data_IF_295262620457
#
_entry.id   IF_295262620457
#
_cell.length_a   1.000
_cell.length_b   1.000
_cell.length_c   1.000
_cell.angle_alpha   90.00
_cell.angle_beta   90.00
_cell.angle_gamma   90.00
#
_symmetry.space_group_name_H-M   'P 1'
#
loop_
_entity.id
_entity.type
_entity.pdbx_description
1 polymer ?
#
# COMPACT_ATOMS: atom_id res chain seq x y z
N UNK A 1 82.52 -12.19 16.32
CA UNK A 1 82.08 -12.95 16.22
C UNK A 1 80.20 -12.86 16.86
N UNK A 2 79.53 -12.31 16.27
CA UNK A 2 78.34 -11.95 16.59
C UNK A 2 77.32 -12.47 15.86
N UNK A 3 76.81 -13.29 16.97
CA UNK A 3 75.68 -14.51 16.73
C UNK A 3 74.46 -14.08 15.93
N UNK A 4 73.91 -13.97 14.80
CA UNK A 4 72.28 -14.19 14.06
C UNK A 4 71.56 -15.14 14.76
N UNK A 5 70.53 -14.25 15.40
CA UNK A 5 69.31 -15.50 16.07
C UNK A 5 68.18 -14.91 14.93
N UNK A 6 67.19 -14.90 14.75
CA UNK A 6 66.25 -14.20 13.83
C UNK A 6 65.04 -13.61 14.58
N UNK A 7 64.54 -12.73 13.86
CA UNK A 7 63.32 -12.02 14.19
C UNK A 7 61.77 -12.51 14.31
N UNK A 8 61.28 -12.92 15.50
CA UNK A 8 59.44 -13.31 15.73
C UNK A 8 59.45 -11.97 15.32
N UNK A 9 58.41 -11.75 14.52
CA UNK A 9 56.91 -11.25 14.04
C UNK A 9 56.11 -11.63 15.65
N UNK A 10 55.76 -10.60 16.08
CA UNK A 10 54.38 -10.51 16.57
C UNK A 10 53.24 -10.17 15.82
N UNK A 11 52.50 -10.93 14.77
CA UNK A 11 51.64 -10.81 14.30
C UNK A 11 50.12 -10.55 15.64
N UNK A 12 49.78 -9.65 16.06
CA UNK A 12 48.83 -9.38 17.09
C UNK A 12 47.11 -9.79 16.03
N UNK A 13 46.29 -10.51 15.52
CA UNK A 13 45.25 -11.57 15.32
C UNK A 13 43.93 -10.25 16.52
N UNK A 14 43.95 -8.88 15.94
CA UNK A 14 42.98 -8.75 16.24
C UNK A 14 41.97 -9.56 15.68
N UNK A 15 40.93 -10.24 16.43
CA UNK A 15 39.88 -11.10 16.74
C UNK A 15 38.33 -9.69 16.90
N UNK A 16 38.43 -9.38 16.01
CA UNK A 16 36.70 -8.57 15.91
C UNK A 16 35.93 -9.52 16.20
N UNK A 17 35.82 -9.87 17.02
CA UNK A 17 34.04 -10.15 17.59
C UNK A 17 33.13 -9.49 16.79
N UNK A 18 33.20 -9.74 15.97
CA UNK A 18 31.54 -9.76 15.31
C UNK A 18 30.72 -10.55 16.17
N UNK A 19 30.51 -10.02 17.18
CA UNK A 19 29.18 -10.25 17.47
C UNK A 19 27.72 -9.85 16.60
N UNK A 20 27.52 -10.66 16.06
CA UNK A 20 26.52 -10.65 14.91
C UNK A 20 25.11 -10.25 16.32
N UNK A 21 24.83 -9.06 16.09
CA UNK A 21 23.37 -8.28 17.12
C UNK A 21 22.44 -9.25 16.32
N UNK A 22 22.16 -10.19 16.90
CA UNK A 22 20.89 -10.82 16.51
C UNK A 22 20.04 -9.70 16.44
N UNK A 23 19.69 -9.49 15.33
CA UNK A 23 19.10 -8.51 14.77
C UNK A 23 17.55 -8.49 15.84
N UNK A 24 17.02 -7.95 16.67
CA UNK A 24 15.76 -8.20 17.99
C UNK A 24 14.81 -8.00 16.71
N UNK A 25 13.90 -9.10 16.52
CA UNK A 25 12.91 -9.42 15.55
C UNK A 25 11.45 -8.66 16.48
N UNK A 26 11.07 -8.01 15.50
CA UNK A 26 9.57 -7.12 16.57
C UNK A 26 8.70 -8.15 16.28
N UNK A 27 7.99 -8.48 17.51
CA UNK A 27 6.54 -9.40 17.33
C UNK A 27 5.71 -8.04 17.37
N UNK A 28 4.80 -7.88 16.68
CA UNK A 28 3.75 -7.29 16.08
C UNK A 28 2.51 -8.46 16.79
N UNK A 29 1.80 -8.29 17.61
CA UNK A 29 0.39 -8.98 17.94
C UNK A 29 -0.52 -8.86 16.86
N UNK A 30 -0.35 -7.78 16.44
CA UNK A 30 -1.97 -7.16 15.25
C UNK A 30 -1.75 -6.00 14.53
N UNK A 31 -2.23 -5.78 13.14
CA UNK A 31 -1.47 -4.91 12.14
C UNK A 31 -2.92 -3.58 11.87
N UNK A 32 -2.95 -2.66 12.08
CA UNK A 32 -3.89 -1.76 11.71
C UNK A 32 -3.74 -1.36 10.35
N UNK A 33 -4.49 -1.37 9.17
CA UNK A 33 -3.87 -0.79 7.74
C UNK A 33 -5.28 0.15 7.53
N UNK A 34 -4.45 1.38 7.14
CA UNK A 34 -5.40 2.57 6.67
C UNK A 34 -4.82 2.46 5.05
N UNK A 35 -5.73 3.28 4.21
CA UNK A 35 -5.19 2.79 2.62
C UNK A 35 -6.17 2.96 1.80
N UNK A 36 -5.94 3.09 0.52
CA UNK A 36 -7.28 2.94 -0.78
C UNK A 36 -6.82 1.49 -1.15
N UNK A 37 -7.26 1.44 -2.02
CA UNK A 37 -7.46 0.18 -3.22
C UNK A 37 -6.02 -0.98 -3.09
N UNK A 38 -4.78 -0.13 -3.16
CA UNK A 38 -3.87 -0.94 -3.05
C UNK A 38 -3.48 -2.02 -2.02
N UNK A 39 -4.56 -1.79 -0.94
CA UNK A 39 -4.63 -2.33 0.41
C UNK A 39 -6.17 -2.49 1.32
N UNK A 40 -7.33 -2.43 0.46
CA UNK A 40 -8.69 -2.56 0.52
C UNK A 40 -8.70 -4.16 0.95
N UNK A 41 -9.00 -4.76 1.30
CA UNK A 41 -9.23 -6.20 1.87
C UNK A 41 -10.96 -6.14 1.90
N UNK A 42 -11.65 -5.49 1.47
CA UNK A 42 -13.34 -5.46 1.36
C UNK A 42 -13.82 -4.15 1.84
N UNK A 43 -13.63 -3.26 2.61
CA UNK A 43 -13.96 -2.05 2.60
C UNK A 43 -15.17 -1.54 1.86
N UNK A 44 -14.64 -1.19 0.28
CA UNK A 44 -15.18 -0.44 -0.41
C UNK A 44 -16.20 -1.90 -0.72
N UNK A 45 -15.80 -2.87 -0.48
CA UNK A 45 -17.14 -4.01 -1.25
C UNK A 45 -18.09 -4.02 0.24
N UNK A 46 -17.85 -4.02 1.45
CA UNK A 46 -18.96 -3.87 2.00
C UNK A 46 -20.09 -2.72 1.79
N UNK A 47 -20.09 -1.73 1.58
CA UNK A 47 -20.82 -0.35 1.77
C UNK A 47 -21.69 -0.63 0.36
N UNK A 48 -20.57 -0.59 -0.57
CA UNK A 48 -21.01 -0.51 -2.28
C UNK A 48 -20.98 -1.56 -3.22
N UNK A 49 -20.70 -2.39 -2.97
CA UNK A 49 -20.78 -3.80 -3.45
C UNK A 49 -19.38 -4.62 -3.84
N UNK A 50 -19.37 -6.03 -4.05
CA UNK A 50 -17.96 -6.39 -4.34
C UNK A 50 -17.60 -6.25 -5.40
N UNK A 51 -16.47 -5.90 -5.19
CA UNK A 51 -15.41 -6.59 -6.61
C UNK A 51 -16.03 -7.80 -6.91
N UNK A 52 -15.57 -7.46 -8.78
CA UNK A 52 -16.73 -8.41 -9.52
C UNK A 52 -15.68 -10.15 -9.78
N UNK A 53 -16.26 -11.13 -9.74
CA UNK A 53 -15.12 -11.81 -11.06
C UNK A 53 -14.71 -11.27 -12.42
N UNK A 54 -13.19 -11.60 -12.39
CA UNK A 54 -12.62 -12.33 -11.93
C UNK A 54 -11.41 -11.27 -10.72
N UNK A 55 -11.96 -10.97 -10.15
CA UNK A 55 -10.70 -10.46 -9.21
C UNK A 55 -10.58 -11.51 -7.62
N UNK A 56 -9.80 -11.99 -7.58
CA UNK A 56 -8.95 -13.36 -6.26
C UNK A 56 -8.91 -14.65 -7.61
N UNK A 57 -8.90 -14.38 -8.31
CA UNK A 57 -9.17 -15.94 -9.42
C UNK A 57 -7.70 -16.48 -9.10
N UNK A 58 -6.59 -15.92 -8.96
CA UNK A 58 -5.32 -16.21 -8.79
C UNK A 58 -5.25 -17.05 -7.61
N UNK A 59 -5.51 -16.48 -6.23
CA UNK A 59 -5.28 -17.22 -4.79
C UNK A 59 -6.37 -17.55 -4.20
N UNK A 60 -7.36 -16.43 -3.98
CA UNK A 60 -8.42 -16.64 -3.42
C UNK A 60 -9.71 -17.70 -4.13
N UNK A 61 -10.02 -17.65 -5.37
CA UNK A 61 -10.40 -18.35 -6.50
C UNK A 61 -12.03 -18.12 -6.43
N UNK A 62 -12.03 -16.56 -5.85
CA UNK A 62 -13.27 -16.31 -5.82
C UNK A 62 -12.94 -14.63 -5.61
N UNK A 63 -13.92 -13.48 -5.76
CA UNK A 63 -14.06 -12.41 -5.28
C UNK A 63 -13.71 -12.37 -3.82
N UNK A 64 -12.78 -11.62 -3.29
CA UNK A 64 -12.39 -11.36 -1.74
C UNK A 64 -12.12 -10.12 -1.20
N UNK A 65 -12.85 -8.71 -2.17
CA UNK A 65 -13.12 -7.82 -1.64
C UNK A 65 -11.80 -7.50 -2.03
N UNK A 66 -10.92 -7.49 -3.05
CA UNK A 66 -9.28 -7.12 -3.02
C UNK A 66 -9.50 -6.33 -4.32
N UNK A 67 -9.44 -4.96 -4.90
CA UNK A 67 -9.02 -5.13 -6.12
C UNK A 67 -7.38 -5.64 -7.05
N UNK A 68 -7.40 -6.62 -7.45
CA UNK A 68 -6.49 -7.59 -7.94
C UNK A 68 -6.88 -9.09 -7.91
N UNK A 69 -5.90 -9.66 -8.76
CA UNK A 69 -6.35 -10.94 -9.29
C UNK A 69 -6.11 -12.02 -7.48
N UNK A 70 -5.83 -11.41 -6.87
CA UNK A 70 -5.10 -12.47 -5.78
C UNK A 70 -5.10 -11.55 -4.20
N UNK A 71 -3.73 -11.63 -3.79
CA UNK A 71 -3.13 -10.83 -2.51
C UNK A 71 -3.06 -9.45 -2.99
N UNK A 72 -2.73 -8.56 -2.10
CA UNK A 72 -2.51 -7.03 -2.41
C UNK A 72 -1.20 -7.41 -1.09
N UNK A 73 -0.53 -6.66 -1.31
CA UNK A 73 0.86 -6.29 -0.50
C UNK A 73 0.62 -6.42 0.75
N UNK A 74 -0.51 -5.54 1.86
CA UNK A 74 -0.92 -6.04 3.14
C UNK A 74 -1.11 -7.25 3.42
N UNK A 75 -1.32 -8.45 2.78
CA UNK A 75 -1.69 -9.76 2.90
C UNK A 75 -0.41 -10.57 3.00
N UNK A 76 0.60 -10.00 2.22
CA UNK A 76 2.10 -10.52 2.66
C UNK A 76 2.74 -10.43 3.99
N UNK A 77 2.50 -8.75 3.85
CA UNK A 77 2.80 -8.37 5.21
C UNK A 77 2.57 -8.86 6.22
N UNK A 78 1.07 -9.27 6.07
CA UNK A 78 0.33 -10.14 7.65
C UNK A 78 1.51 -11.27 7.08
N UNK A 79 1.32 -12.17 5.95
CA UNK A 79 1.69 -13.62 5.94
C UNK A 79 3.40 -13.46 6.76
N UNK A 80 3.68 -12.25 6.86
CA UNK A 80 5.16 -12.54 6.96
C UNK A 80 5.94 -12.07 8.15
N UNK A 81 4.49 -11.43 9.17
CA UNK A 81 4.33 -10.93 10.19
C UNK A 81 3.85 -12.58 11.46
N UNK A 82 3.42 -13.61 10.13
CA UNK A 82 2.46 -14.80 10.68
C UNK A 82 1.21 -13.96 11.64
N UNK A 83 0.86 -13.40 10.81
CA UNK A 83 -0.82 -12.84 11.38
C UNK A 83 -1.97 -13.22 10.26
N UNK A 84 -2.79 -13.39 11.11
CA UNK A 84 -3.92 -14.09 9.42
C UNK A 84 -4.31 -12.60 8.79
N UNK A 85 -4.33 -12.76 7.79
CA UNK A 85 -5.77 -11.48 6.63
C UNK A 85 -6.16 -11.09 7.37
N UNK A 86 -6.19 -9.60 7.13
CA UNK A 86 -6.70 -8.44 8.17
C UNK A 86 -8.37 -8.60 7.33
N UNK A 87 -9.55 -9.02 8.18
CA UNK A 87 -10.89 -8.36 7.99
C UNK A 87 -11.19 -6.66 7.82
N UNK A 88 -11.89 -6.31 6.35
CA UNK A 88 -12.18 -4.86 6.62
C UNK A 88 -12.69 -4.89 7.90
N UNK A 89 -12.66 -3.29 8.44
CA UNK A 89 -13.51 -3.02 9.46
C UNK A 89 -14.96 -3.06 8.93
N UNK A 90 -15.36 -2.77 8.19
CA UNK A 90 -16.43 -2.54 7.34
C UNK A 90 -17.65 -4.11 7.10
N UNK A 91 -17.11 -5.21 7.23
CA UNK A 91 -17.23 -6.50 6.73
C UNK A 91 -18.20 -7.12 8.08
N UNK A 92 -19.24 -7.14 8.02
CA UNK A 92 -20.39 -7.37 8.83
C UNK A 92 -20.23 -9.18 9.16
N UNK A 93 -19.88 -10.12 8.25
CA UNK A 93 -19.97 -11.42 8.09
C UNK A 93 -19.13 -11.83 8.52
N UNK A 94 -18.50 -13.01 9.33
CA UNK A 94 -17.09 -13.37 9.02
C UNK A 94 -15.71 -12.88 9.79
N UNK A 95 -15.85 -11.61 9.64
CA UNK A 95 -15.25 -10.44 10.20
C UNK A 95 -14.31 -11.49 11.63
N UNK A 96 -12.81 -11.51 11.48
CA UNK A 96 -12.06 -11.59 12.80
C UNK A 96 -11.37 -10.40 13.23
N UNK A 97 -11.16 -9.63 14.27
CA UNK A 97 -10.52 -8.41 14.63
C UNK A 97 -9.51 -8.91 15.88
N UNK A 98 -9.24 -10.26 16.17
CA UNK A 98 -8.06 -10.58 17.14
C UNK A 98 -6.80 -10.01 17.37
N UNK A 99 -6.36 -9.96 15.83
CA UNK A 99 -5.02 -9.52 15.31
C UNK A 99 -5.29 -8.31 14.83
N UNK A 100 -6.30 -7.33 14.52
CA UNK A 100 -6.17 -5.85 14.24
C UNK A 100 -7.16 -5.83 12.98
N UNK A 101 -7.47 -4.79 12.37
CA UNK A 101 -8.19 -4.42 11.59
C UNK A 101 -7.41 -3.67 10.24
N UNK A 102 -8.10 -3.78 9.03
CA UNK A 102 -7.88 -3.15 7.78
C UNK A 102 -9.24 -1.98 7.63
N UNK A 103 -8.90 -0.28 8.04
CA UNK A 103 -9.70 0.28 7.44
C UNK A 103 -9.73 1.17 5.99
N UNK A 104 -8.43 0.48 5.46
CA UNK A 104 -8.94 0.94 3.84
C UNK A 104 -9.91 0.63 2.95
N UNK A 105 -10.01 1.52 1.77
CA UNK A 105 -11.06 1.48 1.47
C UNK A 105 -10.55 1.84 -0.06
N UNK A 106 -11.11 1.53 -1.31
CA UNK A 106 -10.91 1.33 -2.80
C UNK A 106 -10.90 2.69 -3.54
N UNK A 107 -10.29 3.70 -3.81
CA UNK A 107 -10.90 5.48 -4.02
C UNK A 107 -10.49 5.66 -3.31
N UNK A 108 -9.78 5.67 -1.95
CA UNK A 108 -10.03 6.32 -0.81
C UNK A 108 -9.27 7.59 -1.07
N UNK A 109 -9.71 9.08 -1.00
CA UNK A 109 -8.38 10.15 -0.59
C UNK A 109 -7.89 10.20 0.32
N UNK A 110 -6.91 10.90 1.13
CA UNK A 110 -6.69 11.54 2.67
C UNK A 110 -7.41 12.81 2.70
N UNK A 111 -7.68 13.71 1.90
CA UNK A 111 -8.74 14.83 1.66
C UNK A 111 -10.04 14.40 1.63
N UNK A 112 -10.60 14.55 1.75
CA UNK A 112 -12.31 14.67 1.62
C UNK A 112 -12.58 15.09 0.56
N UNK A 113 -13.55 14.13 -0.91
CA UNK A 113 -14.02 14.67 -1.57
C UNK A 113 -15.57 15.27 -1.69
N UNK A 114 -15.30 16.32 -2.76
CA UNK A 114 -17.00 17.03 -2.45
C UNK A 114 -17.95 16.47 -3.44
N UNK A 115 -17.64 15.33 -3.63
CA UNK A 115 -18.44 14.56 -4.83
C UNK A 115 -18.59 13.12 -4.34
N UNK A 116 -20.05 12.45 -5.04
CA UNK A 116 -20.15 11.08 -4.91
C UNK A 116 -19.63 10.11 -5.46
N UNK A 117 -19.42 8.82 -5.30
CA UNK A 117 -18.60 7.69 -5.82
C UNK A 117 -19.19 7.59 -6.85
N UNK A 118 -20.43 7.90 -7.46
CA UNK A 118 -20.99 7.37 -8.93
C UNK A 118 -20.45 8.76 -9.80
N UNK A 119 -20.15 9.84 -8.97
CA UNK A 119 -19.96 11.48 -9.61
C UNK A 119 -18.68 11.03 -10.50
N UNK A 120 -17.64 10.65 -8.86
CA UNK A 120 -16.34 10.66 -9.58
C UNK A 120 -15.08 9.70 -9.71
N UNK A 121 -16.03 7.99 -9.29
CA UNK A 121 -15.19 6.92 -8.76
C UNK A 121 -14.67 7.33 -7.73
N UNK A 122 -14.22 8.38 -6.72
CA UNK A 122 -13.42 8.06 -5.31
C UNK A 122 -14.34 7.80 -4.04
N UNK A 123 -14.04 7.19 -3.50
CA UNK A 123 -14.87 6.79 -2.56
C UNK A 123 -15.07 7.89 -1.11
N UNK A 124 -16.41 7.88 -0.29
CA UNK A 124 -16.46 8.81 0.88
C UNK A 124 -15.98 8.67 1.52
N UNK A 125 -14.86 7.28 2.23
CA UNK A 125 -14.24 6.55 3.22
C UNK A 125 -13.01 7.52 2.91
N UNK A 126 -12.76 9.01 3.36
CA UNK A 126 -11.42 9.45 3.55
C UNK A 126 -10.81 9.11 4.34
N UNK A 127 -9.86 9.31 4.38
CA UNK A 127 -8.26 9.46 5.13
C UNK A 127 -8.87 9.71 7.01
N UNK A 128 -9.29 10.61 6.60
CA UNK A 128 -9.91 10.97 8.17
C UNK A 128 -11.33 10.07 8.52
N UNK A 129 -12.16 9.36 7.89
CA UNK A 129 -13.50 9.04 8.30
C UNK A 129 -12.62 7.59 8.58
N UNK A 130 -11.58 6.88 7.75
CA UNK A 130 -11.04 5.78 8.38
C UNK A 130 -10.36 5.79 9.70
N UNK A 131 -9.86 6.89 10.24
CA UNK A 131 -9.61 7.43 11.29
C UNK A 131 -10.61 7.55 12.21
N UNK A 132 -11.86 8.05 11.84
CA UNK A 132 -13.24 7.54 12.61
C UNK A 132 -13.39 6.38 13.26
N UNK A 133 -13.27 5.33 12.31
CA UNK A 133 -14.02 4.08 11.66
C UNK A 133 -12.80 3.73 13.17
N UNK A 134 -11.39 3.55 13.03
CA UNK A 134 -10.13 3.62 13.80
C UNK A 134 -10.48 3.68 15.19
N UNK A 135 -11.03 4.93 15.44
CA UNK A 135 -11.05 5.91 17.09
C UNK A 135 -12.26 5.37 17.55
N UNK A 136 -13.75 4.57 16.60
CA UNK A 136 -14.59 4.29 17.61
C UNK A 136 -14.22 2.55 17.41
N UNK A 137 -13.76 1.89 16.69
CA UNK A 137 -13.46 0.56 16.99
C UNK A 137 -12.22 0.56 18.14
N UNK A 138 -11.35 1.36 18.45
CA UNK A 138 -10.57 1.46 19.62
C UNK A 138 -11.10 1.40 21.02
N UNK A 139 -12.11 2.74 20.94
CA UNK A 139 -12.65 3.18 22.15
C UNK A 139 -13.93 2.14 22.42
N UNK A 140 -14.90 1.35 21.62
CA UNK A 140 -15.77 0.41 21.96
C UNK A 140 -15.66 -1.18 22.30
N UNK A 141 -13.87 -1.21 21.65
CA UNK A 141 -13.59 -2.90 21.81
C UNK A 141 -13.46 -3.18 23.11
N UNK A 142 -13.03 -2.43 24.26
CA UNK A 142 -12.87 -2.93 25.69
C UNK A 142 -14.17 -2.84 26.26
N UNK A 143 -14.72 -2.20 25.91
CA UNK A 143 -16.77 -2.33 26.28
C UNK A 143 -17.25 -3.80 25.85
N UNK A 144 -17.29 -3.81 24.28
CA UNK A 144 -17.67 -4.92 23.89
C UNK A 144 -17.14 -6.17 24.03
N UNK A 145 -15.63 -6.53 23.94
CA UNK A 145 -15.15 -7.62 24.54
C UNK A 145 -15.86 -8.34 26.13
N UNK A 146 -16.45 -7.62 27.06
CA UNK A 146 -16.94 -7.47 28.41
C UNK A 146 -18.34 -8.55 28.14
N UNK A 147 -18.84 -8.50 26.97
CA UNK A 147 -20.26 -8.96 26.48
C UNK A 147 -20.18 -10.23 26.13
N UNK A 148 -19.09 -11.26 26.26
CA UNK A 148 -19.38 -12.42 26.03
C UNK A 148 -18.02 -12.56 25.91
N UNK A 149 -17.67 -14.23 25.45
CA UNK A 149 -16.76 -15.41 25.22
C UNK A 149 -16.38 -15.20 24.05
N UNK A 150 -17.58 -14.67 22.81
CA UNK A 150 -17.28 -14.87 21.48
C UNK A 150 -16.50 -13.41 21.26
N UNK A 151 -16.89 -11.95 21.91
CA UNK A 151 -16.24 -10.76 21.29
C UNK A 151 -15.30 -10.94 22.02
N UNK A 152 -14.90 -11.29 23.25
CA UNK A 152 -13.13 -11.21 23.85
C UNK A 152 -12.23 -11.86 22.69
N UNK A 153 -12.92 -13.08 22.34
CA UNK A 153 -11.75 -13.82 21.47
C UNK A 153 -11.60 -13.29 20.06
N UNK A 154 -13.04 -12.60 19.25
CA UNK A 154 -12.68 -11.99 18.04
C UNK A 154 -12.25 -10.58 18.13
N UNK A 155 -12.09 -9.59 18.95
CA UNK A 155 -12.06 -8.51 19.63
C UNK A 155 -10.26 -8.41 20.03
N UNK A 156 -9.29 -7.70 19.91
CA UNK A 156 -7.94 -7.50 20.18
C UNK A 156 -8.20 -7.05 21.86
N UNK A 157 -7.25 -7.40 22.13
CA UNK A 157 -6.94 -6.51 23.79
C UNK A 157 -6.50 -5.42 23.76
N UNK A 158 -6.60 -4.77 24.91
CA UNK A 158 -6.50 -3.17 25.09
C UNK A 158 -4.82 -3.01 24.72
N UNK A 159 -4.00 -3.66 25.49
CA UNK A 159 -2.55 -3.50 25.11
C UNK A 159 -2.10 -4.17 23.88
N UNK A 160 -2.43 -4.54 22.93
CA UNK A 160 -2.28 -4.75 21.53
C UNK A 160 -1.93 -3.50 20.66
N UNK A 161 -2.83 -2.63 21.20
CA UNK A 161 -2.88 -1.07 20.23
C UNK A 161 -1.78 -0.84 20.21
N UNK A 162 -0.94 -0.70 21.19
CA UNK A 162 0.24 -0.19 21.50
C UNK A 162 1.45 -0.84 21.09
N UNK A 163 1.11 -2.27 20.69
CA UNK A 163 2.04 -2.86 20.12
C UNK A 163 2.20 -3.65 18.54
N UNK A 164 0.89 -3.09 18.17
CA UNK A 164 0.32 -2.98 16.98
C UNK A 164 1.22 -2.15 15.56
N UNK A 165 1.16 -2.75 14.25
CA UNK A 165 1.88 -2.30 13.29
C UNK A 165 1.00 -1.81 13.00
N UNK A 166 1.25 -0.35 12.23
CA UNK A 166 -0.03 0.58 11.58
C UNK A 166 0.82 1.02 9.84
N UNK A 167 0.07 0.37 9.19
CA UNK A 167 0.66 0.44 8.16
C UNK A 167 -0.38 1.88 7.46
N UNK A 168 0.00 2.65 5.92
CA UNK A 168 -0.51 3.06 5.67
C UNK A 168 0.07 3.34 4.34
N UNK A 169 -0.72 2.96 3.02
CA UNK A 169 -0.59 3.19 1.63
C UNK A 169 -1.91 3.77 0.95
N UNK A 170 -1.39 5.74 0.98
CA UNK A 170 -3.17 6.50 0.54
C UNK A 170 -1.98 7.67 -0.08
N UNK A 171 -2.99 8.27 -0.82
CA UNK A 171 -2.44 9.28 -1.54
C UNK A 171 -2.18 9.45 -2.91
N UNK A 172 -2.67 7.94 -3.76
CA UNK A 172 -2.37 8.11 -5.23
C UNK A 172 -3.94 8.86 -5.63
N UNK A 173 -4.69 8.51 -4.93
CA UNK A 173 -6.06 9.12 -5.52
C UNK A 173 -6.17 10.73 -5.16
N UNK A 174 -5.67 11.44 -4.57
CA UNK A 174 -5.32 12.69 -4.04
C UNK A 174 -5.05 13.49 -5.67
N UNK A 175 -3.83 12.47 -6.26
CA UNK A 175 -3.60 13.24 -7.38
C UNK A 175 -4.10 13.18 -8.45
N UNK A 176 -4.73 12.40 -8.60
CA UNK A 176 -5.82 11.77 -9.90
C UNK A 176 -7.29 12.10 -9.57
N UNK A 177 -7.65 12.37 -8.49
CA UNK A 177 -9.17 13.13 -8.21
C UNK A 177 -9.01 14.84 -8.56
N UNK A 178 -7.77 15.19 -8.52
CA UNK A 178 -7.28 16.65 -9.51
C UNK A 178 -7.60 16.74 -10.62
N UNK A 179 -6.98 15.81 -11.75
CA UNK A 179 -6.87 15.36 -13.10
C UNK A 179 -8.24 15.13 -13.48
N UNK A 180 -8.64 14.25 -12.91
CA UNK A 180 -10.26 13.92 -13.12
C UNK A 180 -11.42 15.02 -13.41
N UNK A 181 -11.06 16.01 -12.65
CA UNK A 181 -11.62 17.11 -12.46
C UNK A 181 -11.03 18.48 -13.25
N UNK A 182 -10.20 17.75 -14.21
CA UNK A 182 -9.79 18.63 -15.18
C UNK A 182 -8.53 19.95 -14.47
N UNK A 183 -8.04 19.65 -13.59
CA UNK A 183 -7.23 20.42 -12.78
C UNK A 183 -5.71 20.21 -13.78
N UNK A 184 -5.06 21.56 -14.19
CA UNK A 184 -3.51 21.43 -14.41
C UNK A 184 -2.42 20.65 -13.43
N UNK A 185 -1.60 20.60 -13.96
CA UNK A 185 -0.37 19.71 -13.19
C UNK A 185 -0.20 20.92 -12.17
N UNK A 186 -0.02 22.08 -12.22
CA UNK A 186 0.12 22.97 -11.54
C UNK A 186 -0.41 23.46 -10.14
N UNK A 187 -2.10 23.17 -10.52
CA UNK A 187 -2.96 23.02 -9.63
C UNK A 187 -3.19 21.84 -8.67
N UNK A 188 -2.69 20.97 -9.19
CA UNK A 188 -2.40 19.51 -8.15
C UNK A 188 -1.63 19.76 -7.49
N UNK A 189 -0.53 20.44 -7.60
CA UNK A 189 1.07 20.26 -7.18
C UNK A 189 0.67 21.32 -6.01
N UNK A 190 0.00 22.52 -6.05
CA UNK A 190 -0.40 23.35 -5.57
C UNK A 190 -1.35 22.70 -4.09
N UNK A 191 -2.72 22.25 -4.18
CA UNK A 191 -2.83 21.04 -2.89
C UNK A 191 -2.22 20.08 -2.40
N UNK A 192 -1.06 19.60 -2.72
CA UNK A 192 -0.23 19.02 -2.54
C UNK A 192 0.38 18.76 -0.70
N UNK A 193 0.68 20.05 0.18
CA UNK A 193 0.95 20.94 1.09
C UNK A 193 -0.20 20.40 2.18
N UNK A 194 -1.53 20.73 1.36
CA UNK A 194 -3.17 20.34 2.51
C UNK A 194 -2.92 19.12 2.66
N UNK A 195 -2.68 18.86 1.58
CA UNK A 195 -3.45 16.95 1.71
C UNK A 195 -1.90 16.49 2.54
N UNK A 196 -1.35 16.22 2.24
CA UNK A 196 0.40 15.92 3.46
C UNK A 196 0.05 16.78 4.63
N UNK A 197 -0.53 17.81 5.07
CA UNK A 197 -1.03 18.31 6.55
C UNK A 197 -2.24 17.62 6.75
N UNK A 198 -3.07 17.37 6.01
CA UNK A 198 -4.01 16.44 6.87
C UNK A 198 -3.60 14.93 7.28
N UNK A 199 -2.59 14.15 6.14
CA UNK A 199 -2.43 12.75 6.55
C UNK A 199 -1.30 13.03 7.74
N UNK A 200 -0.43 14.12 7.87
CA UNK A 200 0.36 14.36 9.21
C UNK A 200 -0.57 13.95 10.70
N UNK A 201 -1.46 14.97 10.32
CA UNK A 201 -2.57 14.87 11.45
C UNK A 201 -3.06 13.62 11.91
N UNK A 202 -3.33 13.13 11.00
CA UNK A 202 -4.11 11.76 10.95
C UNK A 202 -3.17 10.63 11.63
N UNK A 203 -1.60 10.54 11.23
CA UNK A 203 -0.32 9.88 12.02
C UNK A 203 -0.34 10.21 13.06
N UNK A 204 -0.86 11.76 13.70
CA UNK A 204 -0.60 12.13 15.06
C UNK A 204 -2.20 11.75 15.87
N UNK A 205 -2.64 11.33 15.08
CA UNK A 205 -4.08 11.10 15.69
C UNK A 205 -4.02 9.75 16.20
N UNK A 206 -3.80 9.03 15.49
CA UNK A 206 -3.34 7.35 15.26
C UNK A 206 -2.12 7.30 17.02
N UNK A 207 -1.56 8.27 16.70
CA UNK A 207 -0.30 8.62 17.70
C UNK A 207 -0.65 8.57 19.43
N UNK A 208 -2.19 9.26 18.78
CA UNK A 208 -2.69 9.93 20.45
C UNK A 208 -3.04 8.80 20.96
N UNK A 209 -3.79 8.23 20.25
CA UNK A 209 -4.55 6.73 20.45
C UNK A 209 -3.57 5.39 21.36
N UNK A 210 -2.43 5.29 21.27
CA UNK A 210 -1.51 4.59 21.74
C UNK A 210 -0.83 3.89 20.86
N UNK A 211 -0.90 4.04 19.43
CA UNK A 211 -0.04 3.86 17.77
C UNK A 211 1.98 4.30 18.23
N UNK A 212 2.41 3.27 18.16
CA UNK A 212 3.76 3.67 18.21
C UNK A 212 4.87 2.80 16.79
N UNK A 213 4.21 2.29 16.07
CA UNK A 213 4.72 1.79 15.14
C UNK A 213 4.11 1.68 13.66
N UNK A 214 4.91 2.55 12.79
CA UNK A 214 4.51 3.05 11.73
C UNK A 214 4.77 2.69 10.36
N UNK A 215 4.13 1.99 9.31
CA UNK A 215 5.16 1.82 8.02
C UNK A 215 4.54 2.49 7.05
N UNK A 216 4.82 3.44 6.50
CA UNK A 216 4.56 4.25 5.84
C UNK A 216 4.77 3.94 4.46
N UNK A 217 4.10 4.17 3.55
CA UNK A 217 4.25 3.55 1.70
C UNK A 217 4.24 5.12 1.45
N UNK A 218 5.20 5.44 0.27
CA UNK A 218 4.79 6.51 -0.39
C UNK A 218 4.03 6.43 -1.62
N UNK A 219 3.36 7.07 -2.43
CA UNK A 219 2.32 6.96 -3.51
C UNK A 219 3.11 6.39 -5.00
N UNK A 220 2.78 4.93 -5.48
CA UNK A 220 2.78 4.67 -6.79
C UNK A 220 3.51 5.64 -8.21
N UNK A 221 4.08 5.24 -9.49
CA UNK A 221 4.41 5.93 -10.34
C UNK A 221 2.79 6.27 -11.12
N UNK A 222 2.07 7.03 -10.76
CA UNK A 222 0.58 7.53 -11.41
C UNK A 222 0.38 7.55 -13.14
N UNK A 223 1.54 7.94 -13.44
CA UNK A 223 2.08 8.06 -15.09
C UNK A 223 1.83 7.27 -15.43
N UNK A 224 2.17 5.64 -14.89
CA UNK A 224 2.44 4.59 -15.41
C UNK A 224 0.90 3.56 -15.97
N UNK A 225 -0.07 4.41 -15.07
CA UNK A 225 -1.40 3.40 -14.94
C UNK A 225 -2.25 4.02 -15.86
N UNK A 226 -2.81 2.67 -16.95
CA UNK A 226 -3.75 3.16 -18.03
C UNK A 226 -4.94 3.89 -17.78
N UNK A 227 -5.61 4.11 -16.59
CA UNK A 227 -7.05 4.81 -16.19
C UNK A 227 -6.50 5.91 -16.11
N UNK A 228 -4.98 6.92 -16.61
CA UNK A 228 -4.48 8.12 -16.61
C UNK A 228 -4.54 8.16 -18.06
N UNK A 229 -3.60 7.53 -18.11
CA UNK A 229 -2.90 7.45 -19.78
C UNK A 229 -3.82 7.17 -20.67
N UNK A 230 -4.95 6.78 -20.49
CA UNK A 230 -6.23 7.07 -21.11
C UNK A 230 -7.59 7.98 -21.17
N UNK A 231 -7.46 8.53 -19.49
CA UNK A 231 -8.23 9.30 -19.48
C UNK A 231 -8.28 10.77 -19.68
N UNK A 232 -6.68 11.24 -19.00
CA UNK A 232 -6.02 12.46 -19.65
C UNK A 232 -5.06 12.44 -20.50
N UNK A 233 -5.59 13.45 -21.77
CA UNK A 233 -4.86 13.75 -22.60
C UNK A 233 -3.17 14.21 -22.26
N UNK A 234 -2.04 13.60 -22.96
CA UNK A 234 -0.98 13.18 -23.07
C UNK A 234 -0.55 13.45 -24.52
N UNK A 235 0.58 14.26 -24.70
CA UNK A 235 1.38 14.85 -25.71
C UNK A 235 2.42 13.55 -25.90
N UNK A 236 2.65 13.27 -27.36
CA UNK A 236 4.04 12.62 -27.31
C UNK A 236 5.08 12.33 -27.15
N UNK A 237 5.42 13.53 -26.85
CA UNK A 237 6.43 14.62 -26.15
C UNK A 237 6.72 14.33 -24.44
N UNK A 238 5.46 14.10 -23.99
CA UNK A 238 4.97 13.44 -22.66
C UNK A 238 5.51 12.36 -21.84
N UNK A 239 5.56 11.26 -22.84
CA UNK A 239 5.84 9.72 -22.54
C UNK A 239 7.18 9.73 -22.95
N UNK A 240 7.58 8.61 -21.39
CA UNK A 240 8.91 9.06 -21.17
C UNK A 240 9.50 7.59 -22.14
N UNK A 241 10.46 7.35 -22.15
CA UNK A 241 10.97 5.80 -22.76
C UNK A 241 10.49 4.65 -22.28
N UNK A 242 9.98 4.73 -21.05
CA UNK A 242 9.09 3.36 -20.22
C UNK A 242 7.75 3.52 -20.90
N UNK A 243 7.60 4.16 -21.49
CA UNK A 243 5.57 4.67 -21.88
C UNK A 243 4.90 5.32 -20.92
N UNK A 244 5.47 5.74 -19.79
CA UNK A 244 4.35 6.27 -18.87
C UNK A 244 4.80 8.00 -19.08
N UNK A 245 3.68 8.16 -18.27
CA UNK A 245 3.35 10.06 -18.95
C UNK A 245 4.37 10.44 -17.55
N UNK A 246 5.68 11.19 -17.83
CA UNK A 246 6.10 11.61 -17.10
C UNK A 246 5.36 12.63 -16.16
N UNK A 247 4.80 13.94 -16.56
CA UNK A 247 4.43 14.71 -15.75
C UNK A 247 3.52 14.25 -14.50
N UNK A 248 2.25 13.16 -14.69
CA UNK A 248 1.78 12.54 -13.63
C UNK A 248 2.94 12.06 -12.70
N UNK A 249 4.21 11.68 -13.27
CA UNK A 249 4.95 10.89 -12.19
C UNK A 249 6.00 11.80 -11.48
N UNK A 250 5.55 13.07 -12.33
CA UNK A 250 6.47 14.02 -11.54
C UNK A 250 6.00 14.20 -10.43
N UNK A 251 4.43 14.51 -10.41
CA UNK A 251 3.68 15.36 -9.28
C UNK A 251 3.60 14.01 -7.93
N UNK A 252 3.50 12.53 -9.21
CA UNK A 252 3.80 11.45 -7.56
C UNK A 252 4.75 11.49 -6.87
N UNK A 253 6.33 12.31 -7.53
CA UNK A 253 7.63 12.24 -6.95
C UNK A 253 7.17 13.85 -6.10
N UNK A 254 6.40 14.71 -6.22
CA UNK A 254 6.55 15.80 -5.75
C UNK A 254 5.87 15.50 -4.49
N UNK A 255 4.64 14.44 -4.44
CA UNK A 255 3.96 14.34 -3.03
C UNK A 255 4.78 13.10 -2.13
N UNK A 256 5.57 12.23 -3.29
CA UNK A 256 6.64 11.32 -2.50
C UNK A 256 7.41 12.21 -1.43
N UNK A 257 8.01 13.07 -1.85
CA UNK A 257 9.18 13.98 -1.60
C UNK A 257 8.18 15.24 -0.15
N UNK A 258 7.12 15.38 -0.50
CA UNK A 258 6.52 16.02 0.84
C UNK A 258 6.01 15.17 1.83
N UNK A 259 5.63 14.07 1.36
CA UNK A 259 5.16 12.97 2.60
C UNK A 259 6.95 12.65 3.58
N UNK A 260 7.70 12.49 2.80
CA UNK A 260 9.52 12.16 3.11
C UNK A 260 9.68 13.46 4.13
N UNK A 261 9.72 14.08 3.98
CA UNK A 261 9.47 15.48 4.73
C UNK A 261 8.10 15.85 5.83
N UNK A 262 7.18 15.56 5.69
CA UNK A 262 5.58 14.98 7.10
C UNK A 262 6.63 13.81 7.47
N UNK A 263 7.35 12.75 7.78
CA UNK A 263 7.28 11.50 7.59
C UNK A 263 8.82 12.24 9.16
N UNK A 264 9.73 13.18 8.10
CA UNK A 264 11.29 13.14 9.33
C UNK A 264 10.25 14.47 10.34
N UNK A 265 9.31 15.41 10.04
CA UNK A 265 8.82 16.12 11.21
C UNK A 265 7.79 14.91 11.94
N UNK A 266 7.41 13.99 11.78
CA UNK A 266 6.26 13.31 12.41
C UNK A 266 7.29 12.71 13.43
N UNK A 267 8.89 12.23 13.24
CA UNK A 267 9.57 11.91 13.74
C UNK A 267 10.26 12.25 15.15
N UNK A 268 10.42 14.18 14.78
CA UNK A 268 10.58 15.01 15.94
C UNK A 268 10.07 15.06 16.23
N UNK A 269 8.07 15.08 16.36
CA UNK A 269 7.57 15.65 17.06
C UNK A 269 6.57 14.00 18.30
N UNK A 270 6.80 13.06 17.53
CA UNK A 270 6.78 11.65 18.08
C UNK A 270 7.60 10.71 18.69
N UNK A 271 8.18 10.99 19.37
CA UNK A 271 9.51 10.33 20.11
C UNK A 271 9.20 9.13 21.01
N UNK A 272 8.30 8.80 20.85
CA UNK A 272 7.63 7.17 21.37
C UNK A 272 7.46 6.39 19.99
N UNK A 273 7.08 7.33 19.08
CA UNK A 273 6.92 6.41 17.79
C UNK A 273 8.20 5.55 16.72
N UNK A 274 8.34 4.50 16.50
CA UNK A 274 8.78 4.23 15.31
C UNK A 274 8.43 4.39 14.00
N UNK A 275 9.10 5.29 13.28
CA UNK A 275 7.92 5.99 11.74
C UNK A 275 9.37 5.46 10.69
N UNK A 276 8.66 4.28 10.08
CA UNK A 276 9.43 3.73 8.47
C UNK A 276 8.94 4.29 7.04
N UNK A 277 9.35 5.25 6.51
CA UNK A 277 9.27 5.72 5.46
C UNK A 277 9.30 4.33 3.92
N UNK A 278 8.40 4.05 3.06
CA UNK A 278 8.98 3.10 2.62
C UNK A 278 8.33 3.55 1.15
N UNK A 279 9.48 3.61 0.16
CA UNK A 279 9.62 4.05 -0.96
C UNK A 279 8.72 2.54 -2.17
N UNK A 280 7.71 2.75 -2.09
CA UNK A 280 7.27 1.84 -3.03
C UNK A 280 7.11 2.23 -4.39
N UNK A 281 7.35 3.40 -4.62
CA UNK A 281 7.43 4.53 -6.07
C UNK A 281 8.53 3.61 -6.42
N UNK A 282 9.81 3.67 -6.24
CA UNK A 282 11.06 3.34 -6.60
C UNK A 282 10.70 1.64 -7.10
N UNK A 283 10.04 0.84 -6.22
CA UNK A 283 10.11 -0.53 -6.98
C UNK A 283 9.04 -1.10 -7.71
N UNK A 284 7.62 -0.39 -7.93
CA UNK A 284 6.85 -0.59 -8.50
C UNK A 284 7.19 0.13 -10.34
N UNK A 285 7.83 1.27 -10.05
CA UNK A 285 8.79 1.61 -11.07
C UNK A 285 9.76 0.85 -12.09
N UNK A 286 10.25 -0.47 -10.78
CA UNK A 286 11.29 -1.23 -11.25
C UNK A 286 10.57 -2.04 -11.98
N UNK A 287 9.54 -2.54 -11.79
CA UNK A 287 9.01 -3.76 -12.07
C UNK A 287 8.15 -3.15 -13.67
N UNK A 288 7.96 -2.14 -14.18
CA UNK A 288 7.35 -1.50 -15.28
C UNK A 288 8.46 -1.02 -16.20
N UNK A 289 9.65 -0.60 -15.46
CA UNK A 289 11.18 -0.10 -16.53
C UNK A 289 11.59 -1.27 -16.41
N UNK A 290 12.11 -2.45 -15.83
CA UNK A 290 13.02 -3.53 -16.12
C UNK A 290 11.94 -4.93 -15.51
N UNK A 291 10.62 -5.44 -16.81
CA UNK A 291 9.83 -6.46 -16.05
C UNK A 291 10.21 -7.59 -16.53
N UNK A 292 11.25 -8.14 -17.35
CA UNK A 292 11.92 -8.82 -17.91
C UNK A 292 12.94 -9.45 -16.51
N UNK A 293 13.40 -8.35 -15.87
CA UNK A 293 14.08 -9.18 -14.45
C UNK A 293 13.05 -9.80 -13.50
N UNK A 294 12.05 -9.67 -13.33
CA UNK A 294 11.14 -9.65 -12.28
C UNK A 294 9.85 -10.86 -12.86
N UNK A 295 10.05 -11.58 -14.57
CA UNK A 295 9.48 -12.81 -15.01
C UNK A 295 8.34 -11.86 -15.78
N UNK A 296 8.11 -10.29 -15.85
CA UNK A 296 6.89 -9.85 -16.53
C UNK A 296 7.24 -9.67 -17.70
N UNK A 297 6.36 -9.60 -18.83
CA UNK A 297 6.75 -9.18 -20.18
C UNK A 297 5.57 -8.41 -20.98
N UNK A 298 4.56 -7.98 -20.00
CA UNK A 298 3.55 -6.87 -20.38
C UNK A 298 3.42 -5.65 -18.85
N UNK A 299 4.46 -5.36 -18.59
CA UNK A 299 4.14 -3.76 -17.68
C UNK A 299 3.36 -3.00 -17.81
N UNK A 300 2.63 -2.72 -19.30
CA UNK A 300 1.91 -1.33 -18.87
C UNK A 300 0.63 -1.89 -19.57
N UNK A 301 0.63 -2.80 -20.09
CA UNK A 301 -1.04 -3.75 -20.54
C UNK A 301 -1.37 -4.16 -19.29
N UNK A 302 -2.89 -4.10 -19.52
CA UNK A 302 -4.22 -4.30 -18.45
C UNK A 302 -4.00 -5.90 -18.61
N UNK A 303 -4.26 -6.90 -18.08
CA UNK A 303 -4.26 -8.22 -18.13
C UNK A 303 -6.07 -8.58 -17.80
N UNK A 304 -6.43 -8.04 -17.06
CA UNK A 304 -8.24 -8.10 -17.06
C UNK A 304 -8.68 -6.56 -17.58
N UNK A 305 -9.24 -6.55 -18.88
CA UNK A 305 -10.00 -5.50 -19.35
C UNK A 305 -10.59 -5.69 -20.82
N UNK A 306 -10.75 -4.29 -21.17
CA UNK A 306 -11.44 -4.50 -23.07
C UNK A 306 -10.80 -3.52 -23.77
N UNK A 307 -10.46 -3.74 -24.87
CA UNK A 307 -10.64 -2.93 -25.83
C UNK A 307 -9.03 -2.18 -25.75
N UNK A 308 -8.99 -1.02 -26.74
CA UNK A 308 -7.96 0.37 -26.69
C UNK A 308 -6.72 -0.18 -26.73
N UNK A 309 -5.71 0.99 -26.54
CA UNK A 309 -4.32 0.40 -26.44
C UNK A 309 -3.75 -0.30 -25.16
N UNK A 310 -3.94 -0.24 -24.24
CA UNK A 310 -3.63 -0.74 -22.91
C UNK A 310 -4.21 -2.12 -22.56
N UNK A 311 -5.32 -2.30 -23.32
CA UNK A 311 -6.43 -3.34 -23.21
C UNK A 311 -7.43 -3.05 -21.65
N UNK A 312 -8.03 -1.45 -22.10
CA UNK A 312 -8.42 -0.53 -20.82
C UNK A 312 -9.09 0.11 -21.69
N UNK A 313 -10.50 0.03 -20.91
CA UNK A 313 -11.44 0.89 -21.32
C UNK A 313 -12.69 1.49 -19.93
N UNK A 314 -12.47 2.88 -20.06
CA UNK A 314 -13.14 3.52 -18.87
C UNK A 314 -14.60 3.32 -18.69
N UNK A 315 -15.22 2.49 -19.90
CA UNK A 315 -16.59 2.28 -19.60
C UNK A 315 -16.63 1.04 -19.60
N UNK A 316 -15.75 -0.02 -19.65
CA UNK A 316 -15.74 -1.59 -19.63
C UNK A 316 -14.38 -2.27 -18.51
N UNK A 317 -14.77 -2.00 -16.72
CA UNK A 317 -13.75 -2.37 -16.36
C UNK A 317 -13.64 -3.61 -16.44
N UNK A 318 -12.57 -4.37 -15.21
CA UNK A 318 -12.41 -5.62 -15.48
C UNK A 318 -13.90 -6.76 -14.66
N UNK A 319 -14.13 -7.72 -15.74
CA UNK A 319 -15.14 -8.30 -15.07
C UNK A 319 -17.01 -7.84 -16.02
N UNK A 320 -16.73 -6.69 -16.46
CA UNK A 320 -17.74 -6.08 -17.54
C UNK A 320 -18.26 -7.11 -18.08
N UNK A 321 -19.56 -7.21 -18.63
CA UNK A 321 -20.40 -7.84 -19.17
C UNK A 321 -20.98 -6.77 -20.34
N UNK A 322 -21.54 -7.74 -21.16
CA UNK A 322 -22.01 -7.21 -22.16
C UNK A 322 -23.20 -8.43 -22.46
N UNK A 323 -24.34 -7.98 -23.48
CA UNK A 323 -25.41 -8.88 -23.98
C UNK A 323 -24.85 -8.74 -25.54
N UNK A 324 -24.21 -10.60 -26.17
CA UNK A 324 -23.73 -10.57 -27.01
C UNK A 324 -25.14 -11.94 -27.88
N UNK A 325 -25.58 -10.98 -28.43
CA UNK A 325 -26.35 -12.78 -29.16
C UNK A 325 -27.67 -12.61 -28.53
N UNK A 326 -28.27 -12.26 -26.84
CA UNK A 326 -29.38 -12.66 -26.23
C UNK A 326 -28.27 -13.31 -25.11
N UNK A 327 -27.40 -13.53 -25.22
CA UNK A 327 -26.27 -13.86 -24.03
C UNK A 327 -25.43 -13.30 -22.92
N UNK A 328 -25.79 -13.55 -21.94
CA UNK A 328 -24.89 -12.38 -20.61
C UNK A 328 -23.38 -13.01 -21.54
N UNK A 329 -22.43 -11.86 -22.01
CA UNK A 329 -20.72 -12.76 -22.11
C UNK A 329 -20.13 -11.36 -21.31
N UNK A 330 -19.02 -12.20 -20.45
CA UNK A 330 -18.06 -11.06 -19.77
C UNK A 330 -17.33 -10.71 -21.11
N UNK A 331 -17.08 -9.45 -21.34
CA UNK A 331 -16.28 -8.55 -22.31
C UNK A 331 -14.90 -8.77 -21.71
N UNK A 332 -14.45 -8.11 -20.85
CA UNK A 332 -13.90 -7.67 -19.94
C UNK A 332 -13.18 -8.70 -19.05
N UNK A 333 -12.33 -9.41 -19.30
CA UNK A 333 -11.83 -11.06 -19.47
C UNK A 333 -10.50 -10.57 -18.64
N UNK A 334 -10.17 -11.68 -17.85
CA UNK A 334 -8.37 -11.98 -17.28
C UNK A 334 -7.80 -12.33 -18.65
N UNK A 335 -6.65 -11.70 -18.85
CA UNK A 335 -5.97 -12.62 -19.78
C UNK A 335 -4.99 -13.98 -19.15
N UNK A 336 -4.93 -15.01 -19.97
CA UNK A 336 -4.38 -16.75 -20.19
C UNK A 336 -3.20 -16.35 -18.27
N UNK A 337 -2.68 -15.56 -18.40
CA UNK A 337 -1.63 -15.52 -17.50
C UNK A 337 -1.28 -14.51 -16.76
N UNK A 338 -1.70 -14.12 -15.21
CA UNK A 338 -1.70 -12.51 -15.11
C UNK A 338 -0.52 -12.70 -14.02
N UNK A 339 0.36 -13.36 -13.85
CA UNK A 339 1.69 -13.48 -13.68
C UNK A 339 2.54 -13.25 -14.83
N UNK A 340 2.49 -12.86 -15.68
CA UNK A 340 3.21 -12.24 -16.62
C UNK A 340 2.94 -10.39 -16.92
N UNK A 341 2.11 -10.22 -16.17
CA UNK A 341 1.27 -9.05 -16.36
C UNK A 341 1.83 -8.07 -15.06
N UNK A 342 2.11 -6.84 -15.05
CA UNK A 342 1.97 -5.75 -14.30
C UNK A 342 0.66 -5.49 -13.28
N UNK A 343 -0.16 -4.64 -14.23
CA UNK A 343 -1.03 -4.15 -14.66
C UNK A 343 -1.98 -5.24 -14.56
N UNK A 344 -3.48 -5.29 -13.66
CA UNK A 344 -4.24 -6.03 -13.31
C UNK A 344 -5.43 -5.17 -14.25
N UNK A 345 -6.23 -3.86 -13.80
CA UNK A 345 -7.36 -3.46 -14.42
C UNK A 345 -7.09 -2.14 -14.91
N UNK A 346 -5.61 -1.57 -15.27
CA UNK A 346 -5.77 -0.26 -15.35
C UNK A 346 -5.35 0.61 -14.02
N UNK A 347 -5.63 -0.24 -13.15
CA UNK A 347 -5.46 1.06 -12.04
C UNK A 347 -4.15 0.13 -11.08
N UNK A 348 -4.61 -1.17 -10.71
CA UNK A 348 -4.02 -2.14 -9.70
C UNK A 348 -3.37 -2.82 -10.05
N UNK A 349 -2.17 -3.50 -9.06
CA UNK A 349 -0.87 -4.50 -9.73
C UNK A 349 -1.58 -5.84 -9.30
N UNK A 350 -1.12 -6.40 -9.97
CA UNK A 350 -1.38 -8.27 -10.46
C UNK A 350 -0.95 -8.61 -8.96
N UNK A 351 -1.32 -9.78 -8.42
CA UNK A 351 -1.05 -10.64 -7.06
C UNK A 351 0.38 -10.76 -7.91
N UNK A 352 1.23 -11.39 -8.66
CA UNK A 352 2.28 -11.51 -9.07
C UNK A 352 3.34 -10.12 -8.70
N UNK A 353 3.06 -9.30 -9.20
CA UNK A 353 3.38 -7.98 -9.03
C UNK A 353 3.46 -7.78 -7.44
N UNK A 354 2.35 -7.62 -6.86
CA UNK A 354 2.18 -7.26 -5.48
C UNK A 354 3.51 -8.11 -4.66
N UNK A 355 3.18 -9.18 -5.02
CA UNK A 355 4.37 -9.98 -4.28
C UNK A 355 6.11 -9.74 -4.41
N UNK A 356 6.16 -8.79 -5.47
CA UNK A 356 7.08 -8.77 -5.94
C UNK A 356 7.85 -7.42 -5.37
N UNK A 357 6.63 -6.57 -5.13
CA UNK A 357 6.22 -5.34 -4.49
C UNK A 357 7.20 -5.46 -3.10
N UNK A 358 6.33 -6.74 -2.10
CA UNK A 358 6.75 -6.94 -1.19
C UNK A 358 7.71 -7.77 -0.84
N UNK A 359 8.64 -8.41 -1.74
CA UNK A 359 9.67 -9.12 -1.42
C UNK A 359 10.92 -7.75 -1.29
N UNK A 360 10.61 -6.96 -2.42
CA UNK A 360 11.63 -5.66 -1.89
C UNK A 360 11.73 -4.99 -1.40
N UNK A 361 10.36 -4.24 -0.76
CA UNK A 361 10.10 -3.74 0.95
C UNK A 361 10.34 -4.01 2.23
N UNK A 362 10.10 -5.50 2.15
CA UNK A 362 10.35 -6.54 3.51
C UNK A 362 11.66 -6.13 3.83
N UNK A 363 13.21 -6.29 3.49
CA UNK A 363 14.39 -6.28 3.68
C UNK A 363 14.53 -4.93 3.98
N UNK A 364 14.02 -3.53 4.22
CA UNK A 364 14.55 -2.10 4.53
C UNK A 364 15.10 -1.67 3.23
N UNK A 365 16.12 -2.54 2.01
CA UNK A 365 16.41 -1.26 1.24
C UNK A 365 15.46 -0.37 1.08
N UNK A 366 14.57 -0.66 0.36
CA UNK A 366 13.62 0.85 0.07
C UNK A 366 13.12 1.51 1.29
N UNK A 367 13.66 1.41 2.41
CA UNK A 367 13.01 2.00 3.94
C UNK A 367 14.03 2.94 4.24
N UNK A 368 13.10 4.16 4.53
CA UNK A 368 13.81 5.04 5.51
C UNK A 368 13.53 5.12 7.02
N UNK A 369 14.42 4.79 8.28
CA UNK A 369 15.29 4.39 8.09
C UNK A 369 15.52 2.99 7.08
N UNK A 370 16.57 2.38 6.62
CA UNK A 370 17.08 0.95 6.11
C UNK A 370 17.32 0.05 7.11
N UNK A 371 15.71 -0.10 7.54
CA UNK A 371 15.42 -1.56 8.28
C UNK A 371 14.45 -2.31 8.40
N UNK A 372 14.50 -3.99 8.23
CA UNK A 372 13.99 -4.52 8.03
C UNK A 372 12.24 -4.05 8.56
N UNK A 373 10.98 -5.06 7.44
CA UNK A 373 9.95 -4.91 8.54
C UNK A 373 9.84 -5.52 9.62
N UNK A 374 10.49 -6.71 9.75
CA UNK A 374 10.74 -7.76 10.97
C UNK A 374 11.43 -7.10 11.79
N UNK A 375 11.94 -5.72 11.56
CA UNK A 375 12.78 -4.97 12.62
C UNK A 375 12.16 -3.42 12.80
N UNK A 376 10.88 -3.36 12.30
CA UNK A 376 10.42 -1.93 12.36
C UNK A 376 9.63 -1.36 13.34
N UNK A 377 9.78 -1.62 14.68
CA UNK A 377 9.60 -1.14 16.11
C UNK A 377 10.79 -0.80 16.64
N UNK A 378 12.26 -0.81 15.95
CA UNK A 378 13.47 -0.61 16.22
C UNK A 378 13.23 0.63 15.97
N UNK A 379 13.60 2.12 16.80
CA UNK A 379 13.46 3.40 17.30
C UNK A 379 15.26 4.06 16.53
N UNK A 380 15.49 4.59 15.91
CA UNK A 380 16.74 5.19 15.42
C UNK A 380 16.07 6.58 16.47
N UNK A 381 17.73 6.69 16.87
CA UNK A 381 18.10 8.02 17.63
C UNK A 381 17.42 8.77 17.31
N UNK A 382 16.88 10.31 16.90
CA UNK A 382 17.42 11.23 16.82
C UNK A 382 18.43 11.97 16.13
N UNK A 383 18.71 12.14 14.73
CA UNK A 383 19.67 12.53 13.97
C UNK A 383 19.93 13.99 14.21
#
# INVERSE_FOLDING_TARGET
MEARCSSCFFTAVLLCRLAGMAQASCDFPAMFNFGDSNSDTGGLSAVFGQAPWPEGETYFHSPAGRYTDGRVVVDFIAESLGLPYLSAYLNSVGSNFSHGANFATAGSTIRPQNTTLQQSGFSPISLDVQYNEFYEFHNRTPVARQKGEVFEKLLPKEEVFSKALYTFDIGQNDLTAGYFMNMSTSEVRAYLPDVLGQFKNIVSYVYSQGGRFFWIHNTGPVGCLPYVMERVPIMASQVDHVGCASPFNEVAQDFNRGLKEVVMQLRQELPQAAITYVDVYSVKYSLISHPEKYGFKHPLRTCCGHGGRYNYDIHMGCGATAMVDGEEVMVAKSCDNPALHVNWDGVHFTEAANRQIFKHIRSGLFSDPPVPLSSACLRMPPS
#
